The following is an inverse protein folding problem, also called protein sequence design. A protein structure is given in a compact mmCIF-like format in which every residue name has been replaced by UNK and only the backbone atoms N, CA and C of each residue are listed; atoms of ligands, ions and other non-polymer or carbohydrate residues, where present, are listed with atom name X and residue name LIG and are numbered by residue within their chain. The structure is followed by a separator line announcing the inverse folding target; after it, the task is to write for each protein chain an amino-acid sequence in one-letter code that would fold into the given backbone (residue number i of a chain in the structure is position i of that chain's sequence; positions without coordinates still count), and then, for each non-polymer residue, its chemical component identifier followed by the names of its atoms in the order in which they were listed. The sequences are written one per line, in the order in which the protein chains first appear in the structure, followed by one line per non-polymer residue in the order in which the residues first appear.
data_IF_113732832206
#
_entry.id   IF_113732832206
#
_cell.length_a   1.000
_cell.length_b   1.000
_cell.length_c   1.000
_cell.angle_alpha   90.00
_cell.angle_beta   90.00
_cell.angle_gamma   90.00
#
_symmetry.space_group_name_H-M   'P 1'
#
loop_
_entity.id
_entity.type
_entity.pdbx_description
1 polymer ?
#
# COMPACT_ATOMS: atom_id res chain seq x y z
N UNK A 1 17.72 12.65 23.87
CA UNK A 1 18.71 13.54 22.78
C UNK A 1 17.50 14.76 21.93
N UNK A 2 17.91 16.23 22.41
CA UNK A 2 17.07 16.95 21.85
C UNK A 2 17.10 17.10 20.51
N UNK A 3 16.62 16.95 19.90
CA UNK A 3 16.36 17.47 18.45
C UNK A 3 15.75 18.68 17.93
N UNK A 4 16.56 19.50 17.25
CA UNK A 4 16.42 21.40 16.78
C UNK A 4 15.45 21.05 15.85
N UNK A 5 14.47 21.55 15.22
CA UNK A 5 14.20 21.37 14.04
C UNK A 5 13.38 22.82 13.72
N UNK A 6 14.95 23.15 12.43
CA UNK A 6 14.73 24.33 12.11
C UNK A 6 13.69 24.27 10.42
N UNK A 7 12.80 24.84 10.70
CA UNK A 7 11.61 25.01 9.67
C UNK A 7 12.23 25.24 8.08
N UNK A 8 13.41 26.59 8.29
CA UNK A 8 14.30 26.44 7.08
C UNK A 8 14.91 25.49 6.39
N UNK A 9 15.33 24.61 6.75
CA UNK A 9 16.09 24.06 6.81
C UNK A 9 15.70 22.67 5.49
N UNK A 10 15.82 22.68 4.47
CA UNK A 10 15.42 21.29 3.57
C UNK A 10 15.78 20.43 3.84
N UNK A 11 15.94 19.96 4.98
CA UNK A 11 15.23 18.42 5.97
C UNK A 11 14.02 18.82 6.40
N UNK A 12 13.92 19.69 6.86
CA UNK A 12 12.53 19.85 7.54
C UNK A 12 11.18 19.79 6.61
N UNK A 13 11.48 20.16 5.32
CA UNK A 13 10.47 20.39 3.94
C UNK A 13 10.29 18.55 3.86
N UNK A 14 11.20 17.89 4.48
CA UNK A 14 11.24 16.11 4.01
C UNK A 14 10.09 15.89 5.11
N UNK A 15 10.48 16.21 6.67
CA UNK A 15 9.76 15.97 7.58
C UNK A 15 8.29 16.65 8.06
N UNK A 16 7.99 17.78 7.34
CA UNK A 16 6.48 18.41 6.74
C UNK A 16 5.88 17.76 6.23
N UNK A 17 6.58 17.22 5.04
CA UNK A 17 6.07 15.50 3.91
C UNK A 17 5.50 14.71 4.59
N UNK A 18 6.56 14.54 5.74
CA UNK A 18 6.20 12.92 6.21
C UNK A 18 5.04 12.82 7.05
N UNK A 19 4.80 14.32 7.75
CA UNK A 19 3.81 14.48 8.44
C UNK A 19 2.43 14.72 8.32
N UNK A 20 2.49 14.81 6.98
CA UNK A 20 1.51 15.41 5.90
C UNK A 20 0.70 13.94 5.74
N UNK A 21 1.85 12.74 5.21
CA UNK A 21 1.83 12.04 4.58
C UNK A 21 0.78 11.19 5.51
N UNK A 22 1.35 10.69 7.01
CA UNK A 22 1.06 10.23 8.34
C UNK A 22 -0.64 11.19 8.57
N UNK A 23 -0.62 11.90 8.22
CA UNK A 23 -2.08 12.93 8.84
C UNK A 23 -2.96 12.49 7.53
N UNK A 24 -2.55 12.26 5.89
CA UNK A 24 -3.63 11.91 5.01
C UNK A 24 -4.17 10.56 5.56
N UNK A 25 -3.66 9.41 6.01
CA UNK A 25 -3.15 7.74 6.15
C UNK A 25 -4.02 7.87 7.32
N UNK A 26 -4.89 8.82 8.09
CA UNK A 26 -5.92 8.44 9.43
C UNK A 26 -7.10 7.97 8.70
N UNK A 27 -7.51 8.62 7.13
CA UNK A 27 -8.29 7.55 6.32
C UNK A 27 -8.17 5.95 6.44
N UNK A 28 -7.04 5.25 6.78
CA UNK A 28 -6.73 3.94 6.77
C UNK A 28 -7.89 3.47 7.31
N UNK A 29 -7.89 4.08 9.31
CA UNK A 29 -8.44 3.56 10.41
C UNK A 29 -9.95 3.66 9.95
N UNK A 30 -10.24 4.01 8.99
CA UNK A 30 -11.93 3.85 8.39
C UNK A 30 -12.53 2.50 7.95
N UNK A 31 -11.25 1.91 7.39
CA UNK A 31 -11.70 0.45 6.44
C UNK A 31 -11.18 -0.75 7.34
N UNK A 32 -10.99 -0.54 8.51
CA UNK A 32 -10.93 -2.04 9.40
C UNK A 32 -11.81 -2.26 9.40
N UNK A 33 -12.00 -3.81 9.72
CA UNK A 33 -10.65 -4.60 9.60
C UNK A 33 -10.09 -4.80 8.35
N UNK A 34 -8.84 -4.61 8.23
CA UNK A 34 -7.93 -4.87 7.33
C UNK A 34 -6.82 -5.79 7.17
N UNK A 35 -6.29 -6.87 6.32
CA UNK A 35 -5.24 -7.55 6.37
C UNK A 35 -4.45 -7.00 5.48
N UNK A 36 -2.59 -6.71 5.65
CA UNK A 36 -1.25 -6.48 4.90
C UNK A 36 -1.47 -7.93 4.10
N UNK A 37 -1.01 -7.96 2.83
CA UNK A 37 -0.27 -9.10 2.57
C UNK A 37 1.03 -8.64 1.53
N UNK A 38 1.71 -9.29 1.53
CA UNK A 38 3.31 -9.05 0.99
C UNK A 38 3.82 -10.32 -0.05
N UNK A 39 4.44 -9.59 -1.03
CA UNK A 39 4.98 -10.73 -2.35
C UNK A 39 5.90 -10.03 -3.14
N UNK A 40 6.75 -10.16 -3.94
CA UNK A 40 7.28 -10.29 -4.77
C UNK A 40 6.49 -9.58 -6.36
N UNK A 41 7.34 -8.29 -6.52
CA UNK A 41 6.81 -7.62 -7.49
C UNK A 41 7.29 -8.07 -8.79
N UNK A 42 8.03 -9.17 -8.81
CA UNK A 42 8.56 -9.83 -9.95
C UNK A 42 7.59 -11.67 -10.56
N UNK A 43 6.47 -11.72 -9.71
CA UNK A 43 5.82 -13.01 -9.50
C UNK A 43 4.79 -12.65 -11.55
N UNK A 44 5.09 -13.17 -12.02
CA UNK A 44 4.16 -14.04 -13.50
C UNK A 44 3.40 -13.89 -13.58
N UNK A 45 1.91 -13.40 -14.02
CA UNK A 45 0.64 -13.52 -14.38
C UNK A 45 0.34 -15.24 -14.12
N UNK A 46 0.90 -15.59 -14.90
CA UNK A 46 0.62 -17.45 -14.80
C UNK A 46 1.45 -17.89 -14.03
N UNK A 47 2.30 -17.44 -13.12
CA UNK A 47 2.69 -18.14 -11.91
C UNK A 47 1.27 -18.71 -10.73
N UNK A 48 2.06 -20.00 -10.43
CA UNK A 48 0.66 -20.59 -9.30
C UNK A 48 0.96 -20.22 -8.14
N UNK A 49 1.79 -19.39 -7.65
CA UNK A 49 1.41 -18.50 -6.49
C UNK A 49 1.09 -16.90 -6.77
N UNK A 50 0.80 -16.32 -8.07
CA UNK A 50 0.14 -15.02 -8.77
C UNK A 50 -1.14 -15.62 -8.10
N UNK A 51 -1.80 -16.67 -9.00
CA UNK A 51 -2.97 -17.20 -8.77
C UNK A 51 -3.45 -17.80 -7.36
N UNK A 52 -2.76 -18.05 -6.68
CA UNK A 52 -2.83 -18.64 -5.19
C UNK A 52 -3.07 -17.44 -4.14
N UNK A 53 -2.22 -16.35 -4.83
CA UNK A 53 -2.45 -15.23 -3.70
C UNK A 53 -3.86 -14.04 -4.00
N UNK A 54 -3.99 -14.21 -5.73
CA UNK A 54 -5.33 -13.71 -5.85
C UNK A 54 -6.51 -14.27 -5.41
N UNK A 55 -6.64 -15.52 -5.36
CA UNK A 55 -8.15 -16.60 -4.72
C UNK A 55 -7.82 -16.10 -2.91
N UNK A 56 -6.66 -16.22 -2.75
CA UNK A 56 -6.74 -15.90 -0.92
C UNK A 56 -7.48 -14.73 -0.55
N UNK A 57 -6.68 -13.50 -1.44
CA UNK A 57 -7.64 -12.11 -1.46
C UNK A 57 -8.34 -11.98 -1.69
N UNK A 58 -9.36 -12.53 -2.79
CA UNK A 58 -10.89 -12.69 -2.96
C UNK A 58 -11.61 -13.20 -2.11
N UNK A 59 -11.24 -14.54 -1.37
CA UNK A 59 -11.48 -14.88 0.06
C UNK A 59 -12.04 -14.40 0.89
N UNK A 60 -10.53 -13.50 1.36
CA UNK A 60 -10.43 -12.80 2.54
C UNK A 60 -11.45 -11.73 2.47
N UNK A 61 -11.90 -10.88 0.97
CA UNK A 61 -12.33 -9.59 1.03
C UNK A 61 -14.00 -10.15 1.41
N UNK A 62 -14.50 -11.18 0.53
CA UNK A 62 -15.54 -11.67 0.47
C UNK A 62 -15.86 -12.24 2.05
N UNK A 63 -14.82 -12.07 3.15
CA UNK A 63 -15.09 -12.44 4.59
C UNK A 63 -15.43 -10.84 5.31
N UNK A 64 -15.17 -9.76 4.87
CA UNK A 64 -15.49 -8.60 5.23
C UNK A 64 -14.36 -7.45 5.39
N UNK A 65 -13.10 -8.10 4.58
CA UNK A 65 -11.64 -7.60 5.63
C UNK A 65 -11.13 -6.69 4.22
N UNK A 66 -10.47 -5.46 4.37
CA UNK A 66 -10.39 -4.43 3.34
C UNK A 66 -8.86 -5.30 3.31
N UNK A 67 -8.37 -5.26 2.14
CA UNK A 67 -6.92 -5.93 1.78
C UNK A 67 -6.15 -4.72 1.45
N UNK A 68 -4.73 -5.02 2.15
CA UNK A 68 -3.61 -4.05 1.30
C UNK A 68 -2.51 -4.49 0.76
N UNK A 69 -2.08 -3.90 -0.22
CA UNK A 69 -0.52 -4.19 -0.79
C UNK A 69 -0.27 -3.37 -0.63
N UNK A 70 1.81 -3.48 -1.20
CA UNK A 70 2.31 -2.17 -1.91
C UNK A 70 1.94 -1.62 -3.15
N UNK A 71 1.13 -2.12 -3.79
CA UNK A 71 0.53 -1.63 -4.87
C UNK A 71 0.87 -2.05 -6.32
N UNK A 72 2.35 -2.63 -6.10
CA UNK A 72 2.98 -2.59 -7.61
C UNK A 72 2.71 -4.21 -8.62
N UNK A 73 3.47 -4.69 -8.96
CA UNK A 73 2.86 -5.96 -10.15
C UNK A 73 3.54 -6.82 -9.28
N UNK A 74 3.24 -8.00 -9.48
CA UNK A 74 3.76 -9.29 -9.09
C UNK A 74 2.77 -9.62 -8.12
N UNK A 75 3.04 -10.16 -7.25
CA UNK A 75 2.28 -10.73 -5.94
C UNK A 75 1.04 -9.23 -5.34
N UNK A 76 1.66 -8.43 -5.63
CA UNK A 76 0.89 -7.37 -5.12
C UNK A 76 -0.25 -6.74 -6.04
N UNK A 77 0.30 -7.05 -7.16
CA UNK A 77 -1.19 -6.81 -8.21
C UNK A 77 -1.68 -8.27 -8.30
N UNK A 78 -1.88 -9.69 -7.74
CA UNK A 78 -2.47 -10.14 -7.76
C UNK A 78 -3.34 -10.16 -6.26
N UNK A 79 -2.87 -9.81 -5.46
CA UNK A 79 -3.40 -9.91 -4.16
C UNK A 79 -4.62 -7.93 -4.90
N UNK A 80 -4.29 -7.35 -4.95
CA UNK A 80 -5.05 -6.09 -5.54
C UNK A 80 -6.21 -6.93 -6.34
N UNK A 81 -6.19 -7.56 -7.40
CA UNK A 81 -6.92 -7.97 -8.28
C UNK A 81 -7.93 -9.04 -7.57
N UNK A 82 -7.26 -9.64 -6.73
CA UNK A 82 -8.72 -10.68 -6.13
C UNK A 82 -9.39 -10.08 -5.39
N UNK A 83 -8.81 -9.09 -3.93
CA UNK A 83 -9.47 -8.19 -3.18
C UNK A 83 -10.43 -7.08 -4.47
N UNK A 84 -10.15 -6.81 -5.62
CA UNK A 84 -10.91 -5.97 -6.10
C UNK A 84 -12.24 -6.41 -6.64
N UNK A 85 -11.99 -7.67 -6.63
CA UNK A 85 -13.10 -8.46 -7.13
C UNK A 85 -14.17 -8.92 -5.72
N UNK A 86 -13.41 -8.66 -4.91
CA UNK A 86 -14.62 -9.19 -3.47
C UNK A 86 -15.42 -8.47 -3.12
N UNK A 87 -16.21 -8.05 -1.96
CA UNK A 87 -16.96 -6.93 -1.69
C UNK A 87 -16.29 -6.26 -0.79
N UNK A 88 -15.03 -6.14 -0.30
CA UNK A 88 -14.05 -5.35 0.36
C UNK A 88 -13.22 -4.47 -0.50
N UNK A 89 -12.75 -3.52 0.12
CA UNK A 89 -11.62 -2.99 -0.31
C UNK A 89 -10.32 -3.26 -0.47
N UNK A 90 -10.33 -2.73 -2.10
CA UNK A 90 -8.53 -3.12 -2.84
C UNK A 90 -7.74 -2.07 -2.38
N UNK A 91 -6.89 -2.45 -1.66
CA UNK A 91 -6.25 -0.18 -1.00
C UNK A 91 -4.52 -1.24 -1.75
N UNK A 92 -4.04 -0.31 -2.28
CA UNK A 92 -2.24 -0.11 -2.50
C UNK A 92 -1.70 1.01 -1.64
N UNK A 93 -0.79 0.68 -1.29
CA UNK A 93 0.27 1.81 -0.53
C UNK A 93 1.66 1.64 -1.55
N UNK A 94 1.25 2.47 -1.95
CA UNK A 94 2.56 2.96 -3.14
C UNK A 94 3.32 3.83 -2.89
N UNK A 95 4.75 3.15 -3.49
CA UNK A 95 5.89 4.29 -3.15
C UNK A 95 6.21 5.38 -4.84
N UNK A 96 6.53 6.02 -4.67
CA UNK A 96 6.38 6.72 -5.86
C UNK A 96 8.18 7.35 -6.26
N UNK A 97 8.72 6.48 -6.88
CA UNK A 97 9.96 6.37 -7.40
C UNK A 97 10.46 6.81 -9.22
N UNK A 98 11.28 7.63 -8.97
CA UNK A 98 11.54 8.52 -10.37
C UNK A 98 11.80 7.59 -11.70
N UNK A 99 11.78 5.96 -11.68
CA UNK A 99 12.46 5.08 -12.67
C UNK A 99 11.70 3.56 -12.47
N UNK A 100 10.52 4.03 -11.48
CA UNK A 100 9.67 2.44 -11.19
C UNK A 100 8.28 2.41 -11.43
N UNK A 101 7.80 1.60 -11.01
CA UNK A 101 6.88 0.61 -11.54
C UNK A 101 5.87 1.75 -11.20
N UNK A 102 4.54 1.49 -12.38
CA UNK A 102 3.44 2.13 -11.78
C UNK A 102 2.28 1.31 -11.05
N UNK A 103 1.59 2.25 -10.29
CA UNK A 103 0.57 0.98 -9.17
C UNK A 103 -0.13 0.28 -10.54
N UNK A 104 -0.60 -0.94 -9.88
CA UNK A 104 -1.19 -1.79 -10.51
C UNK A 104 -2.97 -1.14 -10.64
N UNK A 105 -3.67 -1.54 -11.13
CA UNK A 105 -4.62 -0.86 -11.89
C UNK A 105 -5.85 -1.44 -10.87
N UNK A 106 -5.90 -2.21 -10.27
CA UNK A 106 -6.91 -2.89 -8.82
C UNK A 106 -7.00 -2.15 -7.47
N UNK A 107 -6.75 -1.22 -7.79
CA UNK A 107 -6.92 -0.43 -6.20
C UNK A 107 -8.36 0.39 -6.23
N UNK A 108 -9.01 0.08 -5.11
CA UNK A 108 -10.47 0.90 -4.92
C UNK A 108 -9.93 2.40 -4.01
N UNK A 109 -8.71 2.15 -3.39
CA UNK A 109 -8.13 3.22 -2.79
C UNK A 109 -6.34 2.97 -3.22
N UNK A 110 -6.47 4.15 -3.21
CA UNK A 110 -4.72 4.32 -3.32
C UNK A 110 -4.09 5.60 -2.62
N UNK A 111 -2.93 5.11 -1.88
CA UNK A 111 -2.70 6.37 -0.82
C UNK A 111 -0.56 6.00 -1.54
N UNK A 112 -0.60 7.36 -2.14
CA UNK A 112 0.66 7.46 -2.84
C UNK A 112 1.95 8.08 -1.91
N UNK A 113 3.04 7.23 -1.31
CA UNK A 113 4.05 8.08 -0.85
C UNK A 113 5.46 8.07 -1.52
N UNK A 114 5.88 9.42 -1.21
CA UNK A 114 6.97 9.50 -1.33
C UNK A 114 8.25 8.86 -0.69
N UNK A 115 7.93 8.42 0.68
CA UNK A 115 8.94 8.26 1.72
C UNK A 115 9.03 6.87 1.59
N UNK A 116 9.93 6.19 1.88
CA UNK A 116 9.94 4.43 2.38
C UNK A 116 9.53 4.49 4.00
N UNK A 117 10.04 5.54 5.23
CA UNK A 117 9.50 5.19 6.14
C UNK A 117 8.10 5.12 6.57
N UNK A 118 7.14 6.24 5.73
CA UNK A 118 5.41 6.43 6.13
C UNK A 118 4.61 5.52 5.66
N UNK A 119 5.67 4.84 4.67
CA UNK A 119 4.90 3.36 3.91
C UNK A 119 4.85 2.43 4.98
N UNK A 120 6.13 2.65 5.72
CA UNK A 120 6.30 1.38 6.35
C UNK A 120 5.40 1.26 7.62
N UNK A 121 5.26 2.83 8.05
CA UNK A 121 4.38 2.93 9.22
C UNK A 121 3.19 2.74 9.08
N UNK A 122 2.93 2.69 8.25
CA UNK A 122 1.18 2.75 7.79
C UNK A 122 1.21 0.97 7.65
N UNK A 123 1.82 0.43 7.33
CA UNK A 123 1.68 -1.00 7.23
C UNK A 123 1.54 -2.00 8.62
N UNK A 124 2.06 -1.07 9.34
CA UNK A 124 2.16 -1.39 10.74
C UNK A 124 0.96 -1.03 11.76
#
# INVERSE_FOLDING_TARGET
MKKTIDINNPENDQFLEIMRELMETSELKKIMPAISMFGSARTKTTDKYYLMAEEVAYDLSNLGFSIISGGGPGIMEAINKGAYKGKSNSIGLNIILPHEQEPNSYQDISFNFKYFFTRKVMFV
#
